data_IF_060602810214
#
_entry.id   IF_060602810214
#
_cell.length_a   1.000
_cell.length_b   1.000
_cell.length_c   1.000
_cell.angle_alpha   90.00
_cell.angle_beta   90.00
_cell.angle_gamma   90.00
#
_symmetry.space_group_name_H-M   'P 1'
#
loop_
_entity.id
_entity.type
_entity.pdbx_description
1 polymer ?
#
# COMPACT_ATOMS: atom_id res chain seq x y z
N UNK A 1 -1.53 -28.69 -6.53
CA UNK A 1 -1.51 -27.95 -4.65
C UNK A 1 -3.20 -27.56 -4.88
N UNK A 2 -3.88 -27.35 -3.72
CA UNK A 2 -5.35 -26.73 -3.76
C UNK A 2 -5.34 -25.38 -3.79
N UNK A 3 -5.92 -24.48 -3.82
CA UNK A 3 -6.10 -22.88 -4.00
C UNK A 3 -6.25 -22.50 -2.68
N UNK A 4 -6.70 -23.66 -1.52
CA UNK A 4 -6.92 -22.76 -0.04
C UNK A 4 -5.41 -23.59 0.49
N UNK A 5 -4.77 -24.33 0.27
CA UNK A 5 -3.52 -24.54 0.77
C UNK A 5 -2.30 -23.19 0.03
N UNK A 6 -2.42 -22.77 -1.48
CA UNK A 6 -1.50 -22.04 -1.84
C UNK A 6 -2.46 -20.59 -1.09
N UNK A 7 -3.39 -19.88 -0.75
CA UNK A 7 -3.83 -19.06 0.01
C UNK A 7 -3.42 -18.97 1.55
N UNK A 8 -3.53 -20.56 1.82
CA UNK A 8 -2.78 -20.38 3.46
C UNK A 8 -1.17 -20.09 3.63
N UNK A 9 -0.60 -20.63 2.71
CA UNK A 9 0.85 -20.04 2.57
C UNK A 9 0.89 -19.16 2.06
N UNK A 10 0.41 -18.32 1.28
CA UNK A 10 0.46 -16.91 0.76
C UNK A 10 0.39 -15.80 2.33
N UNK A 11 -0.89 -16.73 3.08
CA UNK A 11 -0.73 -15.49 4.42
C UNK A 11 -0.02 -15.64 5.54
N UNK A 12 0.82 -17.40 5.47
CA UNK A 12 1.99 -17.34 6.54
C UNK A 12 3.53 -16.62 5.77
N UNK A 13 3.22 -16.25 4.11
CA UNK A 13 4.56 -15.64 3.81
C UNK A 13 4.03 -14.17 4.28
N UNK A 14 3.15 -13.71 3.94
CA UNK A 14 2.80 -12.22 4.11
C UNK A 14 3.11 -11.93 5.51
N UNK A 15 2.44 -12.86 6.87
CA UNK A 15 2.86 -12.64 7.87
C UNK A 15 4.16 -12.70 8.44
N UNK A 16 5.13 -13.35 7.76
CA UNK A 16 6.30 -13.57 7.77
C UNK A 16 6.76 -12.38 7.65
N UNK A 17 6.45 -11.77 6.10
CA UNK A 17 7.31 -10.13 5.70
C UNK A 17 7.15 -9.04 6.61
N UNK A 18 5.46 -8.97 6.99
CA UNK A 18 4.86 -7.98 8.20
C UNK A 18 5.67 -7.79 9.42
N UNK A 19 6.13 -9.52 10.12
CA UNK A 19 7.15 -9.75 11.21
C UNK A 19 8.88 -9.13 11.11
N UNK A 20 9.49 -9.41 9.70
CA UNK A 20 10.75 -8.65 9.66
C UNK A 20 10.56 -7.99 9.53
N UNK A 21 9.94 -6.93 8.65
CA UNK A 21 9.43 -5.37 7.97
C UNK A 21 9.22 -4.58 10.16
N UNK A 22 8.33 -5.41 10.52
CA UNK A 22 8.26 -4.48 12.33
C UNK A 22 9.59 -4.59 12.56
N UNK A 23 10.49 -5.68 12.87
CA UNK A 23 12.04 -6.08 13.38
C UNK A 23 12.61 -5.58 12.73
N UNK A 24 13.21 -5.32 11.70
CA UNK A 24 13.96 -4.29 11.15
C UNK A 24 13.63 -3.29 11.10
N UNK A 25 12.74 -2.57 11.64
CA UNK A 25 12.33 -1.23 12.01
C UNK A 25 11.62 -0.74 12.91
N UNK A 26 11.88 -1.60 13.96
CA UNK A 26 11.35 -2.00 15.83
C UNK A 26 12.29 -0.63 16.38
N UNK A 27 13.72 -0.48 15.76
CA UNK A 27 14.30 -0.07 16.60
C UNK A 27 14.24 1.75 16.02
N UNK A 28 13.59 1.94 14.67
CA UNK A 28 12.89 3.03 14.15
C UNK A 28 12.36 4.42 15.33
N UNK A 29 11.44 3.49 15.88
CA UNK A 29 10.32 4.18 16.93
C UNK A 29 11.09 4.28 18.58
N UNK A 30 12.64 4.18 18.96
CA UNK A 30 13.64 4.17 19.87
C UNK A 30 14.00 5.32 20.41
N UNK A 31 14.28 6.04 19.73
CA UNK A 31 15.25 7.61 19.35
C UNK A 31 15.05 8.39 18.86
N UNK A 32 14.11 9.07 19.43
CA UNK A 32 13.21 10.88 19.00
C UNK A 32 14.34 12.07 19.25
N UNK A 33 15.65 11.31 19.25
CA UNK A 33 17.17 12.18 18.99
C UNK A 33 17.28 12.22 17.92
N UNK A 34 16.35 11.60 17.24
CA UNK A 34 17.31 11.62 15.69
C UNK A 34 15.52 11.53 14.39
N UNK A 35 14.95 12.55 15.05
CA UNK A 35 13.92 13.34 14.10
C UNK A 35 14.73 14.27 13.07
N UNK A 36 14.23 13.61 11.83
CA UNK A 36 14.43 14.57 10.69
C UNK A 36 13.16 15.08 10.14
N UNK A 37 13.10 16.33 8.87
CA UNK A 37 12.19 17.04 8.65
C UNK A 37 11.73 15.78 8.06
N UNK A 38 10.37 15.99 6.88
CA UNK A 38 9.90 15.16 5.92
C UNK A 38 10.57 15.55 4.46
N UNK A 39 11.32 16.61 4.15
CA UNK A 39 11.71 16.50 3.23
C UNK A 39 13.61 16.24 3.06
N UNK A 40 13.93 15.92 4.33
CA UNK A 40 15.16 15.12 4.66
C UNK A 40 15.27 13.65 4.37
N UNK A 41 13.86 13.39 5.21
CA UNK A 41 13.52 11.39 4.57
C UNK A 41 13.09 11.32 4.00
N UNK A 42 12.57 12.22 3.06
CA UNK A 42 12.29 11.80 1.41
C UNK A 42 13.48 12.06 0.33
N UNK A 43 14.35 12.65 0.87
CA UNK A 43 15.49 12.54 0.10
C UNK A 43 16.56 11.32 0.52
N UNK A 44 16.67 10.89 1.82
CA UNK A 44 17.77 10.09 2.58
C UNK A 44 16.91 8.30 2.86
N UNK A 45 15.88 8.28 2.96
CA UNK A 45 15.09 6.78 3.29
C UNK A 45 14.95 5.88 1.34
N UNK A 46 15.17 4.51 2.09
CA UNK A 46 15.50 4.01 1.34
C UNK A 46 14.31 3.55 0.38
N UNK A 47 14.37 3.42 -0.81
CA UNK A 47 13.46 3.28 -2.04
C UNK A 47 14.05 1.99 -2.67
N UNK A 48 12.65 1.26 -3.00
CA UNK A 48 12.62 0.15 -3.43
C UNK A 48 10.86 -0.52 -3.79
N UNK A 49 10.44 -1.20 -4.64
CA UNK A 49 9.56 -1.54 -4.97
C UNK A 49 8.83 -2.58 -3.72
N UNK A 50 7.35 -2.75 -3.49
CA UNK A 50 6.80 -3.23 -2.63
C UNK A 50 7.40 -4.51 -2.50
N UNK A 51 7.48 -5.34 -3.87
CA UNK A 51 8.46 -6.94 -4.10
C UNK A 51 9.29 -6.89 -3.69
N UNK A 52 10.22 -6.09 -3.67
CA UNK A 52 11.39 -6.21 -2.91
C UNK A 52 11.81 -6.02 -1.94
N UNK A 53 10.99 -5.42 -0.88
CA UNK A 53 10.72 -5.13 0.84
C UNK A 53 9.98 -6.20 1.07
N UNK A 54 8.91 -6.85 0.38
CA UNK A 54 8.24 -8.33 1.02
C UNK A 54 8.75 -9.58 1.34
N UNK A 55 8.91 -9.44 -0.76
CA UNK A 55 9.33 -11.08 -0.69
C UNK A 55 8.07 -11.14 -1.35
N UNK A 56 6.86 -10.70 -1.50
CA UNK A 56 5.70 -11.37 -2.10
C UNK A 56 5.97 -10.56 -3.27
N UNK A 57 5.61 -11.67 -4.41
CA UNK A 57 5.72 -10.97 -5.97
C UNK A 57 4.03 -10.73 -6.08
N UNK A 58 3.79 -10.15 -7.66
CA UNK A 58 2.82 -9.67 -7.93
C UNK A 58 1.79 -11.16 -8.17
N UNK A 59 2.65 -11.99 -9.10
CA UNK A 59 2.07 -13.16 -8.90
C UNK A 59 1.74 -14.29 -8.38
N UNK A 60 2.41 -14.07 -6.98
CA UNK A 60 1.99 -14.49 -5.81
C UNK A 60 0.54 -14.10 -5.32
N UNK A 61 -0.01 -12.79 -5.53
CA UNK A 61 -1.26 -12.16 -5.22
C UNK A 61 -2.34 -12.77 -6.60
N UNK A 62 -3.09 -13.53 -6.71
CA UNK A 62 -4.10 -14.64 -7.22
C UNK A 62 -5.16 -12.76 -7.70
N UNK A 63 -5.60 -13.00 -8.68
CA UNK A 63 -6.27 -11.92 -9.29
C UNK A 63 -7.57 -12.43 -8.46
N UNK A 64 -8.24 -11.33 -8.40
CA UNK A 64 -9.75 -11.07 -7.71
C UNK A 64 -11.12 -12.10 -8.17
N UNK A 65 -10.92 -12.42 -9.63
CA UNK A 65 -11.80 -13.29 -10.28
C UNK A 65 -11.84 -15.17 -9.42
N UNK A 66 -10.69 -15.42 -8.91
CA UNK A 66 -10.21 -16.52 -8.68
C UNK A 66 -10.53 -16.89 -6.81
N UNK A 67 -11.06 -15.95 -6.23
CA UNK A 67 -11.16 -15.41 -4.90
C UNK A 67 -12.60 -15.39 -4.34
N UNK A 68 -13.02 -15.93 -3.33
CA UNK A 68 -14.58 -15.85 -2.72
C UNK A 68 -14.26 -14.51 -1.96
N UNK A 69 -15.44 -13.99 -1.44
CA UNK A 69 -15.41 -12.90 -1.04
C UNK A 69 -14.77 -13.07 0.81
N UNK A 70 -14.54 -14.55 1.44
CA UNK A 70 -13.98 -14.61 2.16
C UNK A 70 -12.55 -14.30 1.98
N UNK A 71 -11.97 -15.21 0.73
CA UNK A 71 -10.55 -14.90 0.98
C UNK A 71 -10.20 -13.42 0.06
N UNK A 72 -11.01 -12.63 -0.63
CA UNK A 72 -10.52 -11.57 -0.50
C UNK A 72 -10.61 -10.44 0.53
N UNK A 73 -11.37 -10.69 1.41
CA UNK A 73 -11.13 -9.86 2.62
C UNK A 73 -10.01 -10.14 3.54
N UNK A 74 -9.88 -11.53 3.93
CA UNK A 74 -8.69 -12.02 4.43
C UNK A 74 -7.33 -11.38 4.03
N UNK A 75 -7.02 -11.78 2.26
CA UNK A 75 -6.12 -10.86 1.86
C UNK A 75 -5.86 -9.39 2.01
N UNK A 76 -6.78 -8.86 1.72
CA UNK A 76 -6.95 -7.27 2.06
C UNK A 76 -6.75 -6.56 3.16
N UNK A 77 -7.00 -7.50 4.11
CA UNK A 77 -6.58 -7.29 5.85
C UNK A 77 -4.69 -7.51 6.35
N UNK A 78 -4.80 -8.59 5.35
CA UNK A 78 -3.23 -8.88 6.00
C UNK A 78 -2.16 -8.12 5.01
N UNK A 79 -2.47 -7.71 4.00
CA UNK A 79 -2.11 -6.70 2.75
C UNK A 79 -1.83 -5.28 3.48
N UNK A 80 -2.52 -4.71 4.24
CA UNK A 80 -2.88 -3.90 4.66
C UNK A 80 -2.32 -3.42 6.18
N UNK A 81 -2.45 -4.37 6.82
CA UNK A 81 -1.68 -4.63 7.85
C UNK A 81 -0.06 -4.64 7.55
N UNK A 82 0.23 -5.29 6.58
CA UNK A 82 1.44 -5.36 6.01
C UNK A 82 2.33 -4.17 5.09
N UNK A 83 1.82 -3.23 5.17
CA UNK A 83 1.25 -1.70 4.50
C UNK A 83 1.66 -0.96 5.53
N UNK A 84 1.02 -1.21 6.87
CA UNK A 84 1.24 -0.14 7.94
C UNK A 84 2.49 -0.72 8.38
N UNK A 85 3.12 -2.07 9.26
CA UNK A 85 4.76 -2.63 9.14
C UNK A 85 5.73 -1.52 8.38
N UNK A 86 5.38 -1.35 6.66
CA UNK A 86 5.89 -0.34 6.06
C UNK A 86 5.96 1.04 6.65
N UNK A 87 5.22 1.44 7.19
CA UNK A 87 4.73 2.86 7.83
C UNK A 87 3.73 3.37 6.36
N UNK A 88 3.37 2.88 5.67
CA UNK A 88 2.40 3.07 4.69
C UNK A 88 1.27 2.87 4.83
N UNK A 89 0.68 3.76 4.35
CA UNK A 89 -1.34 3.44 4.58
C UNK A 89 -1.86 3.64 3.42
N UNK A 90 -2.79 2.49 3.35
CA UNK A 90 -3.84 2.60 1.99
C UNK A 90 -5.12 3.22 2.07
N UNK A 91 -5.38 4.65 2.20
CA UNK A 91 -6.85 5.40 2.79
C UNK A 91 -7.44 5.50 0.97
N UNK A 92 -8.48 5.35 1.71
CA UNK A 92 -9.92 5.75 0.37
C UNK A 92 -10.71 6.61 1.03
N UNK A 93 -11.07 7.85 0.39
CA UNK A 93 -12.03 8.82 1.49
C UNK A 93 -13.34 8.25 1.20
N UNK A 94 -13.95 7.24 0.64
CA UNK A 94 -15.56 7.00 0.49
C UNK A 94 -14.90 5.04 0.95
N UNK A 95 -16.10 4.36 1.50
CA UNK A 95 -16.26 3.05 1.37
C UNK A 95 -16.00 2.74 0.00
N UNK A 96 -14.98 1.20 -0.51
CA UNK A 96 -14.97 0.95 -1.58
C UNK A 96 -14.72 -0.32 -1.57
N UNK A 97 -15.28 -1.07 -2.70
CA UNK A 97 -15.87 -2.69 -2.28
C UNK A 97 -14.22 -3.59 -2.09
N UNK A 98 -13.85 -4.34 -0.97
CA UNK A 98 -12.65 -5.25 -0.84
C UNK A 98 -12.52 -5.39 -1.84
N UNK A 99 -13.09 -6.19 -3.06
CA UNK A 99 -12.18 -6.54 -3.99
C UNK A 99 -12.42 -5.66 -5.38
N UNK A 100 -12.68 -4.54 -5.05
CA UNK A 100 -11.64 -3.21 -5.66
C UNK A 100 -10.99 -2.83 -5.37
N UNK A 101 -10.75 -2.51 -3.62
CA UNK A 101 -9.27 -2.53 -2.93
C UNK A 101 -8.26 -3.29 -2.94
N UNK A 102 -8.72 -4.59 -3.12
CA UNK A 102 -7.57 -5.56 -3.36
C UNK A 102 -6.98 -5.62 -4.96
N UNK A 103 -8.04 -5.69 -6.12
CA UNK A 103 -7.56 -5.03 -7.22
C UNK A 103 -6.79 -3.75 -7.77
N UNK A 104 -6.87 -2.58 -6.28
CA UNK A 104 -6.39 -1.57 -6.19
C UNK A 104 -5.13 -1.73 -5.87
N UNK A 105 -4.88 -2.49 -4.73
CA UNK A 105 -3.35 -2.64 -4.38
C UNK A 105 -2.80 -3.55 -5.09
N UNK A 106 -3.18 -4.64 -5.70
CA UNK A 106 -2.83 -5.73 -6.54
C UNK A 106 -2.27 -5.03 -8.13
N UNK A 107 -2.80 -4.19 -8.40
CA UNK A 107 -2.76 -3.33 -9.81
C UNK A 107 -1.40 -2.31 -9.35
N UNK A 108 -0.97 -2.12 -8.09
CA UNK A 108 -0.21 -1.24 -7.98
C UNK A 108 0.85 -1.73 -6.97
N UNK A 109 1.11 -2.94 -6.84
CA UNK A 109 1.58 -3.49 -6.17
C UNK A 109 3.41 -3.74 -6.39
N UNK A 110 3.96 -3.04 -7.62
CA UNK A 110 4.65 -2.56 -7.93
C UNK A 110 5.14 -0.91 -7.69
N UNK A 111 4.81 -0.71 -7.33
CA UNK A 111 5.28 0.94 -7.13
C UNK A 111 6.08 0.87 -5.96
N UNK A 112 7.37 1.84 -6.07
CA UNK A 112 8.47 1.75 -5.82
C UNK A 112 7.67 2.68 -4.29
N UNK A 113 8.11 2.02 -3.11
CA UNK A 113 7.74 2.75 -1.49
C UNK A 113 9.04 3.27 -1.12
N UNK A 114 8.84 3.72 -0.03
CA UNK A 114 9.96 4.10 0.40
C UNK A 114 9.37 4.67 1.98
N UNK A 115 10.46 3.56 2.88
CA UNK A 115 10.04 3.06 4.21
C UNK A 115 10.52 4.04 4.94
N UNK A 116 9.54 5.03 5.35
CA UNK A 116 10.01 6.44 6.53
C UNK A 116 10.15 6.26 7.87
N UNK A 117 10.67 6.54 8.79
CA UNK A 117 10.65 6.30 9.83
C UNK A 117 10.31 7.06 10.75
N UNK A 118 9.54 8.78 10.50
CA UNK A 118 8.85 9.52 11.45
C UNK A 118 7.77 9.25 10.37
N UNK A 119 7.53 9.96 8.91
CA UNK A 119 6.62 10.64 8.53
C UNK A 119 5.92 8.91 7.53
N UNK A 120 4.42 9.16 7.77
CA UNK A 120 3.53 8.25 6.98
C UNK A 120 3.70 8.42 5.71
N UNK A 121 3.79 7.39 4.95
CA UNK A 121 3.92 6.99 3.42
C UNK A 121 2.57 6.70 3.29
N UNK A 122 1.98 7.10 1.58
CA UNK A 122 0.87 6.90 1.14
C UNK A 122 0.53 6.08 -0.18
N UNK A 123 -0.02 5.14 -0.31
CA UNK A 123 -0.83 4.06 -1.13
C UNK A 123 -1.22 5.38 -2.37
N UNK A 124 -0.40 4.80 -3.53
CA UNK A 124 -0.82 6.27 -4.91
C UNK A 124 -1.85 5.37 -5.46
N UNK A 125 -3.05 5.58 -5.40
CA UNK A 125 -4.12 5.19 -6.21
C UNK A 125 -4.35 5.63 -7.74
N UNK A 126 -3.56 7.25 -7.67
CA UNK A 126 -3.33 7.87 -8.54
C UNK A 126 -2.54 8.22 -9.53
N UNK A 127 -2.49 8.25 -10.57
CA UNK A 127 -1.12 8.68 -11.42
C UNK A 127 -1.52 10.50 -11.79
N UNK A 128 -0.68 11.18 -12.15
CA UNK A 128 -1.06 12.15 -12.36
C UNK A 128 -1.82 12.40 -13.51
N UNK A 129 -2.56 13.17 -14.07
CA UNK A 129 -3.32 13.18 -15.01
C UNK A 129 -4.45 11.95 -15.38
N UNK A 130 -4.51 11.51 -14.35
CA UNK A 130 -5.61 10.26 -14.42
C UNK A 130 -7.15 10.20 -13.80
N UNK A 131 -8.47 10.40 -15.16
CA UNK A 131 -9.10 11.34 -15.50
C UNK A 131 -10.35 10.32 -14.17
N UNK A 132 -11.28 10.20 -13.70
CA UNK A 132 -12.49 10.39 -13.52
C UNK A 132 -12.77 8.87 -13.39
N UNK A 133 -13.04 7.78 -12.95
CA UNK A 133 -13.41 6.63 -13.70
C UNK A 133 -11.96 5.19 -14.03
N UNK A 134 -11.06 6.18 -14.39
CA UNK A 134 -10.06 5.68 -14.73
C UNK A 134 -8.96 5.17 -14.01
N UNK A 135 -8.79 5.31 -12.66
CA UNK A 135 -7.89 4.38 -12.06
C UNK A 135 -8.47 3.15 -12.17
N UNK A 136 -7.57 2.22 -11.04
CA UNK A 136 -7.86 1.24 -10.49
C UNK A 136 -8.93 1.07 -9.34
N UNK A 137 -9.33 1.75 -8.97
CA UNK A 137 -10.75 1.83 -8.45
C UNK A 137 -11.92 2.14 -9.15
N UNK A 138 -11.92 1.64 -10.29
CA UNK A 138 -12.93 2.29 -11.46
C UNK A 138 -13.93 3.22 -11.04
N UNK A 139 -15.60 2.70 -10.93
CA UNK A 139 -16.41 3.89 -10.85
C UNK A 139 -16.40 4.54 -9.21
N UNK A 140 -15.38 3.80 -8.70
CA UNK A 140 -15.02 4.73 -6.97
C UNK A 140 -13.89 5.27 -7.69
N UNK A 141 -13.23 5.71 -8.47
CA UNK A 141 -12.38 6.34 -8.94
C UNK A 141 -12.14 8.07 -8.11
N UNK A 142 -11.41 8.58 -6.95
CA UNK A 142 -11.44 9.51 -6.35
C UNK A 142 -10.08 10.48 -6.93
N UNK A 143 -9.37 10.21 -7.88
CA UNK A 143 -8.61 10.92 -8.76
C UNK A 143 -8.44 12.21 -9.10
N UNK A 144 -9.40 12.77 -9.74
CA UNK A 144 -9.70 13.87 -9.90
C UNK A 144 -10.51 14.68 -9.25
N UNK A 145 -11.11 14.65 -8.10
CA UNK A 145 -11.39 15.49 -6.72
C UNK A 145 -9.38 15.33 -6.01
N UNK A 146 -9.16 14.68 -5.99
CA UNK A 146 -7.46 15.00 -5.11
C UNK A 146 -6.39 15.82 -6.23
N UNK A 147 -6.88 15.94 -7.06
CA UNK A 147 -6.10 16.96 -8.21
C UNK A 147 -7.11 18.27 -8.25
N UNK A 148 -8.25 18.16 -8.11
CA UNK A 148 -8.78 19.49 -8.27
C UNK A 148 -8.58 19.81 -6.76
N UNK A 149 -8.93 19.00 -5.35
CA UNK A 149 -8.32 19.39 -4.10
C UNK A 149 -6.94 20.00 -4.10
N UNK A 150 -6.15 19.80 -4.56
CA UNK A 150 -4.66 20.19 -4.37
C UNK A 150 -4.67 21.29 -4.99
N UNK A 151 -5.03 21.63 -6.17
CA UNK A 151 -4.86 22.39 -7.04
C UNK A 151 -5.04 24.10 -5.93
N UNK A 152 -6.37 23.81 -5.90
CA UNK A 152 -7.23 25.09 -4.59
C UNK A 152 -6.09 25.49 -3.47
N UNK A 153 -5.11 24.67 -3.15
CA UNK A 153 -4.07 24.64 -1.96
C UNK A 153 -2.71 25.10 -2.76
N UNK A 154 -2.88 24.55 -3.78
CA UNK A 154 -1.12 25.53 -3.96
C UNK A 154 -0.98 26.56 -5.11
N UNK A 155 -2.86 27.15 -4.88
CA UNK A 155 -3.01 28.41 -4.67
C UNK A 155 -3.29 29.90 -4.70
N UNK A 156 -2.69 29.47 -3.27
CA UNK A 156 -2.19 30.31 -1.70
C UNK A 156 -0.97 30.51 -1.64
N UNK A 157 0.11 31.86 -1.86
CA UNK A 157 1.11 32.19 -1.53
C UNK A 157 1.53 32.00 -0.41
#
# INVERSE_FOLDING_TARGET
>A
MSLQRYLQQLHEDIALATRRLNGDYAHLHQHFRQWVSEAEEEATAPVRELEDWTGITLDMLPPEQMLDDAAVHALLEALKTLLDACNWVAVLQTTVPERVEYSAIRAAWRQSIRIKRWHMGFFAWCAPGTPQGSCALGEHCQCAWYEALQARFTDHP
#
